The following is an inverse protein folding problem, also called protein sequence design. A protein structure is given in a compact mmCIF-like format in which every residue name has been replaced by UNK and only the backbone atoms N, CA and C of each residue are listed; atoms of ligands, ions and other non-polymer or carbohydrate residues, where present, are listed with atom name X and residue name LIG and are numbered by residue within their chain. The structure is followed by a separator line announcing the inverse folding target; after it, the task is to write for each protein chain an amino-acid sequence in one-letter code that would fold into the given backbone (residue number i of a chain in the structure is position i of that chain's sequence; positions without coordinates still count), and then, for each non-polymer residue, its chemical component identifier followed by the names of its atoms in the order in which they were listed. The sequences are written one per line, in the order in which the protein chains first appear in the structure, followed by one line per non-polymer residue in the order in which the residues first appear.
data_IF_730895588019
#
_entry.id   IF_730895588019
#
_cell.length_a   1.000
_cell.length_b   1.000
_cell.length_c   1.000
_cell.angle_alpha   90.00
_cell.angle_beta   90.00
_cell.angle_gamma   90.00
#
_symmetry.space_group_name_H-M   'P 1'
#
loop_
_entity.id
_entity.type
_entity.pdbx_description
1 polymer ?
#
# COMPACT_ATOMS: atom_id res chain seq x y z
N UNK A 1 -27.26 -14.49 -17.85
CA UNK A 1 -27.15 -15.08 -16.28
C UNK A 1 -27.67 -13.56 -15.39
N UNK A 2 -28.72 -13.27 -15.08
CA UNK A 2 -29.10 -12.29 -14.03
C UNK A 2 -27.89 -12.04 -13.59
N UNK A 3 -27.24 -10.41 -13.64
CA UNK A 3 -26.35 -9.72 -13.22
C UNK A 3 -26.95 -9.07 -12.04
N UNK A 4 -26.81 -9.82 -11.00
CA UNK A 4 -27.46 -9.09 -9.76
C UNK A 4 -26.17 -7.84 -9.47
N UNK A 5 -26.59 -6.71 -9.35
CA UNK A 5 -26.10 -5.66 -8.57
C UNK A 5 -24.74 -6.22 -7.28
N UNK A 6 -23.56 -6.35 -7.10
CA UNK A 6 -22.81 -6.36 -6.40
C UNK A 6 -23.52 -6.09 -5.20
N UNK A 7 -23.33 -6.98 -4.49
CA UNK A 7 -23.96 -6.65 -2.27
C UNK A 7 -23.59 -6.93 -1.74
N UNK A 8 -23.73 -7.06 -0.72
CA UNK A 8 -22.59 -7.31 0.45
C UNK A 8 -22.11 -8.42 0.64
N UNK A 9 -22.65 -9.58 -0.11
CA UNK A 9 -22.11 -10.89 -0.38
C UNK A 9 -20.84 -11.18 -1.17
N UNK A 10 -20.92 -10.69 -2.41
CA UNK A 10 -20.46 -10.13 -3.28
C UNK A 10 -18.73 -9.26 -2.75
N UNK A 11 -19.22 -8.22 -2.59
CA UNK A 11 -18.28 -7.72 -1.29
C UNK A 11 -17.33 -8.47 -0.53
N UNK A 12 -18.09 -9.22 0.11
CA UNK A 12 -17.12 -10.15 1.55
C UNK A 12 -16.43 -10.95 0.59
N UNK A 13 -17.09 -11.48 -0.63
CA UNK A 13 -16.48 -12.72 -1.37
C UNK A 13 -15.06 -11.49 -1.95
N UNK A 14 -15.44 -10.66 -2.52
CA UNK A 14 -13.91 -10.03 -2.95
C UNK A 14 -13.08 -9.72 -2.04
N UNK A 15 -13.37 -9.39 -1.06
CA UNK A 15 -12.10 -8.88 0.31
C UNK A 15 -11.55 -10.72 0.83
N UNK A 16 -12.01 -11.94 1.09
CA UNK A 16 -11.84 -13.17 0.87
C UNK A 16 -10.81 -13.65 -0.27
N UNK A 17 -11.62 -13.55 -1.35
CA UNK A 17 -11.11 -13.80 -2.54
C UNK A 17 -9.83 -13.38 -2.37
N UNK A 18 -9.46 -11.54 -2.46
CA UNK A 18 -8.09 -11.07 -2.53
C UNK A 18 -7.39 -11.65 -1.59
N UNK A 19 -7.55 -11.96 -0.11
CA UNK A 19 -6.72 -12.47 1.02
C UNK A 19 -6.14 -13.78 0.60
N UNK A 20 -7.17 -14.89 -0.04
CA UNK A 20 -7.04 -16.02 -0.40
C UNK A 20 -5.87 -16.08 -1.73
N UNK A 21 -5.62 -15.11 -2.53
CA UNK A 21 -4.83 -14.96 -3.17
C UNK A 21 -5.47 -15.82 -5.18
N UNK A 22 -7.20 -15.92 -5.00
CA UNK A 22 -7.76 -16.79 -5.95
C UNK A 22 -7.90 -15.45 -6.69
N UNK A 23 -7.05 -14.91 -7.96
CA UNK A 23 -7.05 -13.91 -8.84
C UNK A 23 -8.34 -14.58 -9.71
N UNK A 24 -8.42 -15.22 -10.22
CA UNK A 24 -10.11 -15.59 -11.24
C UNK A 24 -11.10 -15.25 -10.60
N UNK A 25 -11.08 -15.15 -9.34
CA UNK A 25 -12.52 -14.67 -9.02
C UNK A 25 -12.19 -13.02 -8.34
N UNK A 26 -11.49 -12.43 -8.47
CA UNK A 26 -11.25 -11.24 -8.28
C UNK A 26 -11.30 -10.59 -9.30
N UNK A 27 -10.11 -11.49 -10.58
CA UNK A 27 -10.22 -10.52 -12.14
C UNK A 27 -11.49 -10.21 -12.73
N UNK A 28 -12.56 -11.54 -12.11
CA UNK A 28 -14.03 -11.57 -12.50
C UNK A 28 -15.06 -10.32 -11.55
N UNK A 29 -14.22 -9.70 -10.93
CA UNK A 29 -15.26 -8.93 -10.55
C UNK A 29 -14.90 -6.93 -10.67
N UNK A 30 -13.13 -7.11 -10.72
CA UNK A 30 -12.73 -5.84 -11.20
C UNK A 30 -12.97 -5.57 -12.70
N UNK A 31 -12.75 -4.28 -13.14
CA UNK A 31 -12.72 -3.55 -14.43
C UNK A 31 -11.39 -3.96 -15.07
N UNK A 32 -11.33 -4.05 -16.10
CA UNK A 32 -10.28 -3.20 -17.18
C UNK A 32 -9.63 -2.32 -16.39
N UNK A 33 -9.86 -1.02 -16.03
CA UNK A 33 -9.31 0.04 -15.76
C UNK A 33 -9.30 -0.06 -14.32
N UNK A 34 -9.44 -0.81 -13.54
CA UNK A 34 -9.30 -0.94 -12.19
C UNK A 34 -7.80 -0.46 -11.60
N UNK A 35 -8.15 -0.06 -10.36
CA UNK A 35 -7.52 1.08 -9.42
C UNK A 35 -7.41 0.83 -8.11
N UNK A 36 -6.74 0.13 -7.44
CA UNK A 36 -6.39 -0.05 -6.26
C UNK A 36 -5.77 1.01 -5.51
N UNK A 37 -6.03 2.14 -4.79
CA UNK A 37 -5.31 2.70 -4.18
C UNK A 37 -5.29 2.47 -2.62
N UNK A 38 -3.82 2.87 -2.26
CA UNK A 38 -3.29 1.93 -0.97
C UNK A 38 -3.85 3.83 0.01
N UNK A 39 -3.87 3.27 1.31
CA UNK A 39 -3.98 4.02 2.48
C UNK A 39 -2.77 5.37 2.50
N UNK A 40 -3.29 6.78 1.98
CA UNK A 40 -2.31 8.11 1.85
C UNK A 40 -1.03 7.48 3.46
N UNK A 41 -0.03 7.94 3.30
CA UNK A 41 1.10 8.19 4.48
C UNK A 41 1.89 9.50 3.72
N UNK A 42 2.35 9.87 5.37
CA UNK A 42 3.33 10.74 4.89
C UNK A 42 4.98 10.24 4.92
N UNK A 43 5.39 10.32 4.10
CA UNK A 43 6.70 10.23 4.03
C UNK A 43 7.58 10.94 2.79
N UNK A 44 8.80 9.85 2.47
CA UNK A 44 9.70 10.81 1.26
C UNK A 44 9.40 10.10 0.06
N UNK A 45 7.89 9.50 -0.16
CA UNK A 45 7.14 8.98 -1.60
C UNK A 45 8.13 8.14 -2.45
N UNK A 46 8.89 7.53 -1.85
CA UNK A 46 10.20 6.76 -2.49
C UNK A 46 10.22 5.23 -2.14
N UNK A 47 10.20 4.28 -3.34
CA UNK A 47 10.66 3.10 -2.99
C UNK A 47 12.36 2.92 -2.93
N UNK A 48 12.71 1.97 -1.80
CA UNK A 48 14.17 1.69 -1.98
C UNK A 48 14.56 0.56 -1.55
N UNK A 49 15.49 -0.12 -1.88
CA UNK A 49 16.12 -1.49 -1.28
C UNK A 49 17.61 -1.17 -0.93
N UNK A 50 17.72 -1.65 0.07
CA UNK A 50 19.50 -1.82 0.72
C UNK A 50 20.41 -2.26 -0.21
N UNK A 51 21.45 -1.57 -0.81
CA UNK A 51 22.42 -2.22 -1.57
C UNK A 51 23.78 -1.64 -1.13
N UNK A 52 24.89 -2.18 -0.66
CA UNK A 52 25.86 -1.88 -0.33
C UNK A 52 26.14 -0.90 0.29
N UNK A 53 25.28 -1.12 1.45
CA UNK A 53 25.64 0.19 2.28
C UNK A 53 24.94 1.27 2.59
N UNK A 54 23.87 1.40 1.37
CA UNK A 54 22.96 2.33 0.96
C UNK A 54 21.42 2.20 1.03
N UNK A 55 20.89 2.94 0.76
CA UNK A 55 19.49 2.72 0.23
C UNK A 55 19.02 3.22 -1.39
N UNK A 56 19.30 1.91 -2.09
CA UNK A 56 19.01 3.01 -3.43
C UNK A 56 17.55 2.76 -3.77
N UNK A 57 17.44 4.30 -4.53
CA UNK A 57 15.93 4.86 -5.01
C UNK A 57 15.75 3.81 -6.24
N UNK A 58 14.49 3.29 -5.69
CA UNK A 58 14.53 1.94 -6.45
C UNK A 58 13.23 2.58 -7.70
N UNK A 59 12.24 3.41 -6.82
CA UNK A 59 10.75 3.74 -7.68
C UNK A 59 10.40 5.09 -6.60
N UNK A 60 9.61 6.13 -7.61
CA UNK A 60 9.33 7.25 -6.62
C UNK A 60 7.69 7.19 -7.10
N UNK A 61 6.56 7.67 -5.60
CA UNK A 61 5.40 7.14 -5.50
C UNK A 61 4.78 8.28 -6.92
N UNK A 62 4.87 9.46 -6.69
CA UNK A 62 4.05 10.69 -7.60
C UNK A 62 5.20 11.68 -7.82
N UNK A 63 5.95 11.21 -8.60
CA UNK A 63 7.13 12.30 -9.48
C UNK A 63 6.72 13.68 -9.49
N UNK A 64 5.21 14.47 -9.59
CA UNK A 64 4.87 15.43 -8.72
C UNK A 64 4.64 16.12 -8.03
N UNK A 65 5.26 14.87 -7.14
CA UNK A 65 5.25 15.46 -5.38
C UNK A 65 6.30 15.52 -5.37
N UNK A 66 7.07 14.49 -5.69
CA UNK A 66 8.56 14.19 -5.02
C UNK A 66 9.07 14.22 -6.20
N UNK A 67 10.15 15.62 -6.14
CA UNK A 67 11.00 16.13 -7.47
C UNK A 67 12.46 16.07 -7.21
N UNK A 68 13.06 15.50 -5.75
CA UNK A 68 14.31 16.27 -5.02
C UNK A 68 14.96 14.91 -5.19
N UNK A 69 14.46 13.63 -5.13
CA UNK A 69 14.95 12.39 -5.35
C UNK A 69 14.45 12.15 -7.06
N UNK A 70 15.45 11.05 -7.46
CA UNK A 70 15.52 9.96 -8.34
C UNK A 70 15.64 8.42 -8.44
N UNK A 71 14.98 7.64 -9.21
CA UNK A 71 15.24 6.70 -9.38
C UNK A 71 17.17 6.20 -9.29
N UNK A 72 17.74 5.50 -8.77
CA UNK A 72 18.86 5.46 -8.79
C UNK A 72 19.85 6.36 -7.80
N UNK A 73 19.11 7.00 -7.57
CA UNK A 73 19.99 7.90 -6.33
C UNK A 73 20.24 6.75 -4.75
N UNK A 74 21.68 7.08 -4.50
CA UNK A 74 21.46 6.27 -2.93
C UNK A 74 22.16 7.19 -1.82
N UNK A 75 21.11 6.78 -0.98
CA UNK A 75 21.05 7.48 0.00
C UNK A 75 22.02 6.66 1.20
N UNK A 76 22.94 7.62 1.93
CA UNK A 76 23.92 6.73 2.70
C UNK A 76 23.58 7.25 4.21
N UNK A 77 22.93 8.53 4.16
CA UNK A 77 22.34 8.69 6.13
C UNK A 77 21.15 9.65 5.55
N UNK A 78 20.28 9.34 6.98
CA UNK A 78 19.25 9.90 7.39
C UNK A 78 19.02 10.32 8.55
N UNK A 79 19.31 11.58 8.54
CA UNK A 79 19.18 12.79 9.95
C UNK A 79 20.70 12.64 10.97
N UNK A 80 21.68 12.56 10.10
CA UNK A 80 23.05 12.07 10.92
C UNK A 80 23.20 10.73 11.39
N UNK A 81 22.41 9.13 10.57
CA UNK A 81 22.41 8.33 11.14
C UNK A 81 22.61 7.28 9.66
N UNK A 82 23.77 7.04 9.51
CA UNK A 82 24.03 6.03 8.47
C UNK A 82 23.13 5.03 8.36
N UNK A 83 22.68 4.47 6.94
CA UNK A 83 21.10 3.28 6.81
C UNK A 83 21.58 1.86 6.95
N UNK A 84 20.80 1.44 7.06
CA UNK A 84 21.15 -0.24 7.46
C UNK A 84 19.58 -0.94 6.54
N UNK A 85 20.17 -2.08 6.49
CA UNK A 85 18.72 -3.33 5.97
C UNK A 85 17.72 -2.65 7.40
N UNK A 86 17.95 -2.69 8.28
CA UNK A 86 17.05 -2.46 9.54
C UNK A 86 16.79 -1.17 9.54
N UNK A 87 17.08 0.23 8.70
CA UNK A 87 16.51 1.37 8.59
C UNK A 87 14.91 1.71 8.99
N UNK A 88 14.52 2.28 9.38
CA UNK A 88 13.22 1.96 9.63
C UNK A 88 12.59 3.14 8.61
N UNK A 89 11.53 2.98 7.75
CA UNK A 89 10.57 4.21 7.38
C UNK A 89 10.61 5.29 7.95
N UNK A 90 10.32 6.56 6.67
CA UNK A 90 11.46 7.15 6.74
C UNK A 90 9.17 8.07 6.91
N UNK A 91 8.89 8.31 8.30
CA UNK A 91 7.74 9.06 8.63
C UNK A 91 7.61 9.80 9.31
N UNK A 92 6.42 10.87 9.62
CA UNK A 92 6.58 11.70 10.11
C UNK A 92 5.11 12.67 10.01
N UNK A 93 5.34 13.97 10.33
CA UNK A 93 4.55 15.08 9.96
C UNK A 93 4.78 15.64 8.33
N UNK A 94 3.63 16.30 7.77
CA UNK A 94 3.88 17.08 6.69
C UNK A 94 4.62 18.30 6.79
N UNK A 95 4.91 17.80 5.70
CA UNK A 95 6.79 19.30 5.82
C UNK A 95 7.80 18.83 6.76
N UNK A 96 7.82 18.19 8.03
CA UNK A 96 9.01 17.86 8.34
C UNK A 96 10.23 17.47 7.41
N UNK A 97 11.00 18.44 7.84
CA UNK A 97 12.65 18.09 6.87
C UNK A 97 13.15 17.09 7.16
N UNK A 98 13.42 16.41 6.32
CA UNK A 98 14.76 15.03 6.49
C UNK A 98 15.74 15.56 5.88
N UNK A 99 16.91 15.33 6.79
CA UNK A 99 18.55 15.67 6.62
C UNK A 99 18.81 14.59 5.49
N UNK A 100 19.47 14.43 4.35
CA UNK A 100 19.86 12.96 3.60
C UNK A 100 21.46 13.56 3.10
N UNK A 101 22.12 12.77 3.28
CA UNK A 101 23.30 12.08 2.60
C UNK A 101 23.02 11.11 1.08
N UNK A 102 23.44 11.84 0.14
CA UNK A 102 22.57 11.01 -0.74
C UNK A 102 24.02 11.17 -1.94
N UNK A 103 24.09 10.05 -2.70
CA UNK A 103 24.90 10.36 -4.01
C UNK A 103 23.87 10.38 -4.98
N UNK A 104 24.31 10.84 -6.39
CA UNK A 104 23.31 11.03 -7.73
C UNK A 104 23.79 10.06 -8.36
N UNK A 105 22.73 9.15 -9.18
CA UNK A 105 22.91 8.39 -9.80
C UNK A 105 23.90 8.83 -10.90
N UNK A 106 25.23 8.09 -11.70
CA UNK A 106 26.84 8.26 -11.87
C UNK A 106 27.12 9.23 -12.03
N UNK A 107 26.74 9.75 -10.33
CA UNK A 107 28.27 10.81 -9.32
C UNK A 107 28.63 9.53 -8.10
N UNK A 108 29.48 10.19 -7.95
CA UNK A 108 30.97 9.57 -6.88
C UNK A 108 30.74 10.64 -5.65
N UNK A 109 29.95 11.71 -5.25
CA UNK A 109 29.91 12.73 -4.54
C UNK A 109 29.07 13.03 -3.57
N UNK A 110 29.00 13.20 -2.59
CA UNK A 110 28.20 12.86 -1.25
C UNK A 110 27.52 14.22 -1.63
N UNK A 111 25.73 14.80 -1.54
CA UNK A 111 24.98 15.55 -1.53
C UNK A 111 24.57 15.66 -0.01
N UNK A 112 24.39 16.70 0.58
CA UNK A 112 23.08 17.11 1.74
C UNK A 112 21.90 17.59 0.82
N UNK A 113 20.63 16.73 1.36
CA UNK A 113 19.50 17.42 0.64
C UNK A 113 18.62 17.56 2.27
N UNK A 114 18.01 18.70 2.06
CA UNK A 114 16.95 18.87 3.24
C UNK A 114 15.53 18.75 2.70
N UNK A 115 14.96 17.25 2.79
CA UNK A 115 13.62 17.33 1.80
C UNK A 115 12.58 17.41 3.28
N UNK A 116 11.21 17.69 2.85
CA UNK A 116 10.15 17.99 3.24
C UNK A 116 9.30 16.61 3.18
N UNK A 117 8.77 16.15 4.00
CA UNK A 117 7.82 14.91 4.35
C UNK A 117 6.84 15.42 2.90
N UNK A 118 5.87 14.54 3.02
CA UNK A 118 4.95 14.82 1.80
C UNK A 118 4.04 13.70 1.81
N UNK A 119 2.62 14.13 1.58
CA UNK A 119 1.27 13.42 2.13
C UNK A 119 1.75 12.66 0.47
N UNK A 120 1.44 11.09 0.33
CA UNK A 120 1.42 10.34 -0.75
C UNK A 120 0.78 9.32 -0.72
N UNK A 121 -0.05 8.84 -1.98
CA UNK A 121 -0.68 7.86 -1.95
C UNK A 121 -0.08 7.10 -3.32
N UNK A 122 0.41 5.49 -2.68
CA UNK A 122 -0.03 4.58 -4.10
C UNK A 122 -0.43 3.84 -4.23
N UNK A 123 -0.76 4.16 -5.65
CA UNK A 123 -1.67 3.23 -6.20
C UNK A 123 -1.12 2.09 -7.15
N UNK A 124 -2.44 0.95 -7.23
CA UNK A 124 -1.84 -0.13 -8.48
C UNK A 124 -2.82 -0.65 -9.41
N UNK A 125 -2.87 -0.67 -10.89
CA UNK A 125 -3.93 -1.25 -11.64
C UNK A 125 -3.49 -2.52 -11.57
N UNK A 126 -4.89 -3.30 -12.18
CA UNK A 126 -5.04 -4.64 -11.62
C UNK A 126 -4.39 -5.63 -12.12
N UNK A 127 -3.16 -5.47 -13.30
CA UNK A 127 -1.89 -6.39 -13.07
C UNK A 127 -1.07 -6.51 -11.86
N UNK A 128 -0.67 -5.39 -11.52
CA UNK A 128 0.07 -5.55 -10.18
C UNK A 128 -0.48 -5.48 -9.27
N UNK A 129 -1.38 -5.13 -8.89
CA UNK A 129 -2.37 -5.77 -8.00
C UNK A 129 -3.17 -7.06 -7.88
N UNK A 130 -3.14 -7.80 -8.78
CA UNK A 130 -3.49 -9.49 -8.64
C UNK A 130 -1.85 -10.33 -8.35
N UNK A 131 -0.89 -9.58 -8.79
CA UNK A 131 0.27 -9.94 -8.75
C UNK A 131 0.68 -10.00 -7.08
N UNK A 132 0.64 -8.91 -6.74
CA UNK A 132 0.57 -8.63 -5.30
C UNK A 132 0.21 -9.25 -3.99
N UNK A 133 -1.15 -9.34 -4.33
CA UNK A 133 -2.25 -10.17 -4.12
C UNK A 133 -1.74 -11.90 -3.96
N UNK A 134 -1.36 -12.21 -4.89
CA UNK A 134 -0.89 -13.83 -4.87
C UNK A 134 0.19 -13.71 -3.98
N UNK A 135 1.28 -12.90 -4.24
CA UNK A 135 2.65 -12.51 -3.05
C UNK A 135 2.21 -12.88 -1.71
N UNK A 136 1.51 -11.97 -1.73
CA UNK A 136 0.83 -11.87 -0.06
C UNK A 136 0.60 -13.28 0.08
N UNK A 137 -1.01 -14.11 -0.47
CA UNK A 137 -1.41 -15.46 0.14
C UNK A 137 -0.15 -16.07 0.37
N UNK A 138 0.90 -16.06 -0.81
CA UNK A 138 1.84 -17.07 -0.47
C UNK A 138 2.89 -17.17 0.98
N UNK A 139 2.58 -16.19 1.41
CA UNK A 139 3.42 -15.93 3.03
C UNK A 139 2.65 -16.29 4.19
N UNK A 140 1.66 -16.96 4.05
CA UNK A 140 1.04 -17.24 4.63
C UNK A 140 -0.07 -18.49 5.12
N UNK A 141 0.26 -19.45 6.22
CA UNK A 141 -0.46 -20.83 6.16
C UNK A 141 -1.73 -21.05 6.67
N UNK A 142 -2.00 -19.91 7.14
CA UNK A 142 -3.86 -19.47 7.59
C UNK A 142 -3.76 -18.18 7.53
N UNK A 143 -5.01 -17.65 7.31
CA UNK A 143 -5.45 -16.38 7.37
C UNK A 143 -7.16 -16.54 7.30
N UNK A 144 -7.25 -15.67 8.31
CA UNK A 144 -9.24 -15.18 8.44
C UNK A 144 -9.49 -14.18 7.84
N UNK A 145 -10.74 -13.84 7.21
CA UNK A 145 -10.76 -12.35 7.52
C UNK A 145 -12.75 -12.37 7.88
N UNK A 146 -13.07 -11.41 8.66
CA UNK A 146 -13.88 -11.18 9.23
C UNK A 146 -14.38 -10.29 8.93
N UNK A 147 -15.42 -9.77 8.34
CA UNK A 147 -16.25 -8.78 8.08
C UNK A 147 -17.03 -8.01 8.73
N UNK A 148 -16.84 -7.37 9.38
CA UNK A 148 -17.52 -6.33 9.94
C UNK A 148 -18.79 -5.44 10.01
N UNK A 149 -18.08 -4.57 8.92
CA UNK A 149 -19.95 -3.99 8.60
C UNK A 149 -19.70 -3.79 6.97
N UNK A 150 -20.91 -3.30 6.32
CA UNK A 150 -20.59 -3.19 5.15
C UNK A 150 -22.11 -1.87 4.68
N UNK A 151 -21.52 -0.86 4.30
CA UNK A 151 -22.27 0.20 4.04
C UNK A 151 -22.13 0.52 2.55
N UNK A 152 -23.74 0.24 2.20
CA UNK A 152 -23.75 0.99 0.16
C UNK A 152 -24.16 2.43 0.81
N UNK A 153 -24.08 3.03 -0.35
CA UNK A 153 -24.32 4.53 -0.82
C UNK A 153 -23.96 4.47 -2.27
N UNK A 154 -25.07 4.55 -2.78
CA UNK A 154 -25.22 4.66 -4.17
C UNK A 154 -24.45 3.56 -5.05
N UNK A 155 -23.00 3.76 -5.91
CA UNK A 155 -22.26 2.96 -6.44
C UNK A 155 -20.89 3.30 -5.70
N UNK A 156 -21.11 3.08 -4.00
CA UNK A 156 -19.81 2.83 -3.37
C UNK A 156 -20.42 1.65 -2.19
N UNK A 157 -19.17 1.11 -1.88
CA UNK A 157 -19.32 0.59 -0.77
C UNK A 157 -18.36 0.72 0.13
N UNK A 158 -18.42 1.01 1.96
CA UNK A 158 -17.79 1.07 2.70
C UNK A 158 -18.21 -0.24 4.11
N UNK A 159 -16.39 -0.84 3.36
CA UNK A 159 -16.33 -2.06 4.37
C UNK A 159 -15.53 -1.88 5.34
N UNK A 160 -15.71 -2.32 6.10
CA UNK A 160 -14.81 -2.76 7.25
C UNK A 160 -14.74 -3.89 8.16
N UNK A 161 -13.42 -4.65 8.10
CA UNK A 161 -12.99 -6.02 8.14
C UNK A 161 -11.97 -6.15 9.25
N UNK A 162 -11.65 -7.05 9.72
CA UNK A 162 -10.70 -7.47 10.69
C UNK A 162 -9.82 -8.54 9.62
N UNK A 163 -8.98 -8.41 9.45
CA UNK A 163 -8.14 -9.47 8.87
C UNK A 163 -6.76 -10.08 10.04
N UNK A 164 -6.82 -11.64 10.01
CA UNK A 164 -6.10 -11.86 11.15
C UNK A 164 -5.15 -13.15 10.38
N UNK A 165 -3.74 -13.52 10.66
CA UNK A 165 -3.16 -14.81 9.88
C UNK A 165 -1.94 -14.97 10.53
N UNK A 166 -1.33 -16.44 10.36
CA UNK A 166 0.16 -16.61 10.54
C UNK A 166 1.19 -17.10 9.50
N UNK A 167 2.03 -17.05 9.47
CA UNK A 167 2.95 -17.52 8.94
C UNK A 167 3.11 -19.12 8.83
N UNK A 168 2.83 -19.99 9.64
CA UNK A 168 3.07 -21.29 10.05
C UNK A 168 2.31 -21.81 10.71
N UNK A 169 1.52 -22.89 10.93
CA UNK A 169 0.64 -23.54 11.52
C UNK A 169 0.91 -23.53 12.82
N UNK A 170 0.43 -22.94 13.94
CA UNK A 170 0.42 -22.42 15.31
C UNK A 170 1.20 -21.64 15.36
N UNK A 171 1.25 -20.81 14.48
CA UNK A 171 2.39 -19.92 14.91
C UNK A 171 2.08 -18.65 15.87
N UNK A 172 2.95 -17.46 15.45
CA UNK A 172 2.83 -16.11 15.71
C UNK A 172 1.52 -15.37 14.86
N UNK A 173 0.37 -14.94 15.38
CA UNK A 173 -0.81 -14.14 14.97
C UNK A 173 -0.49 -13.17 14.36
N UNK A 174 -0.33 -12.51 13.60
CA UNK A 174 -0.62 -11.15 13.19
C UNK A 174 -1.81 -10.53 12.50
N UNK A 175 -2.76 -9.57 12.90
CA UNK A 175 -3.36 -9.19 12.70
C UNK A 175 -3.90 -7.34 12.71
N UNK A 176 -4.81 -6.95 11.57
CA UNK A 176 -4.76 -5.67 11.50
C UNK A 176 -6.41 -5.89 11.27
N UNK A 177 -6.84 -4.41 11.20
CA UNK A 177 -8.33 -3.56 10.68
C UNK A 177 -7.96 -2.65 10.08
N UNK A 178 -9.04 -3.26 8.61
CA UNK A 178 -8.93 -2.33 7.42
C UNK A 178 -10.15 -1.37 6.97
N UNK A 179 -9.94 -0.22 7.10
CA UNK A 179 -11.56 0.26 6.33
C UNK A 179 -11.52 0.76 4.67
N UNK A 180 -12.20 0.30 3.85
CA UNK A 180 -11.70 0.70 2.56
C UNK A 180 -13.39 0.87 1.53
N UNK A 181 -13.05 2.04 0.84
CA UNK A 181 -14.43 2.26 -0.01
C UNK A 181 -13.97 1.81 -1.45
N UNK A 182 -14.89 0.90 -1.84
CA UNK A 182 -15.12 0.01 -3.23
C UNK A 182 -15.94 0.88 -3.75
N UNK A 183 -15.59 1.26 -5.30
CA UNK A 183 -16.80 2.29 -6.15
C UNK A 183 -16.82 0.73 -7.28
N UNK A 184 -18.29 0.83 -8.07
CA UNK A 184 -19.14 0.11 -8.55
C UNK A 184 -19.12 0.94 -9.83
N UNK A 185 -19.24 0.53 -11.00
CA UNK A 185 -19.57 1.03 -12.12
C UNK A 185 -20.74 0.14 -12.49
N UNK A 186 -21.85 0.77 -12.39
CA UNK A 186 -23.55 0.46 -12.10
C UNK A 186 -23.88 -0.42 -13.62
N UNK A 187 -23.12 0.36 -14.77
CA UNK A 187 -23.59 -0.32 -15.71
C UNK A 187 -22.63 -1.59 -16.30
N UNK A 188 -21.50 -2.07 -15.60
CA UNK A 188 -21.17 -2.89 -15.61
C UNK A 188 -21.21 -4.50 -14.61
N UNK A 189 -21.62 -3.36 -13.51
CA UNK A 189 -21.82 -4.16 -11.90
C UNK A 189 -20.29 -4.84 -11.14
N UNK A 190 -19.06 -3.94 -11.86
CA UNK A 190 -17.50 -4.11 -11.68
C UNK A 190 -16.71 -2.98 -10.84
N UNK A 191 -15.84 -3.54 -10.25
CA UNK A 191 -15.30 -2.46 -9.22
C UNK A 191 -14.20 -2.19 -9.89
N UNK A 192 -14.75 -0.24 -10.01
CA UNK A 192 -13.50 -0.13 -11.01
C UNK A 192 -12.44 0.98 -10.16
N UNK A 193 -12.62 0.91 -8.46
CA UNK A 193 -11.52 1.98 -8.06
C UNK A 193 -12.07 1.19 -6.13
N UNK A 194 -10.72 0.98 -5.34
CA UNK A 194 -10.81 0.56 -3.92
C UNK A 194 -9.95 1.63 -3.66
N UNK A 195 -10.09 2.59 -2.77
CA UNK A 195 -9.62 3.10 -2.08
C UNK A 195 -9.19 2.88 -0.14
N UNK A 196 -8.10 2.47 0.59
CA UNK A 196 -7.65 2.48 1.55
C UNK A 196 -7.97 3.85 2.28
N UNK A 197 -8.67 3.99 3.38
CA UNK A 197 -9.10 5.04 4.59
C UNK A 197 -8.43 5.16 5.20
N UNK A 198 -8.40 4.73 5.99
CA UNK A 198 -7.56 4.52 7.31
C UNK A 198 -6.83 3.16 8.52
N UNK A 199 -5.70 3.55 8.85
CA UNK A 199 -5.66 2.41 10.40
C UNK A 199 -5.33 2.92 11.19
N UNK A 200 -5.62 2.83 12.28
CA UNK A 200 -5.45 3.22 13.64
C UNK A 200 -4.02 3.87 14.21
N UNK A 201 -3.17 2.57 13.50
CA UNK A 201 -1.81 2.47 13.81
C UNK A 201 -0.98 3.22 12.56
N UNK A 202 -1.88 3.99 11.38
CA UNK A 202 -0.95 5.11 10.74
C UNK A 202 -1.53 6.69 11.44
N UNK A 203 -2.87 6.44 12.47
CA UNK A 203 -2.93 7.60 12.99
C UNK A 203 -2.10 7.86 13.74
N UNK A 204 -1.34 6.28 15.12
CA UNK A 204 -0.49 6.80 15.93
C UNK A 204 0.77 6.92 15.64
N UNK A 205 0.94 6.04 14.35
CA UNK A 205 2.49 6.62 14.11
C UNK A 205 2.70 8.05 13.58
N UNK A 206 2.09 8.91 13.07
CA UNK A 206 1.76 10.24 12.89
C UNK A 206 2.23 11.21 14.31
N UNK A 207 2.31 10.40 15.19
CA UNK A 207 2.56 11.41 16.80
C UNK A 207 3.97 10.85 17.41
N UNK A 208 4.09 10.06 16.65
CA UNK A 208 5.92 9.24 17.25
C UNK A 208 6.57 10.12 16.68
#
# INVERSE_FOLDING_TARGET
MISSSLNEDEISLFIESRYAGDDSTVYSMISEDYKYYHTPYIGLGIFTEYVDGSLLVTGIVDDSLQTMLSVGDRISEINGKVVSIESPTITGKEKDVQSLIVTRDGDSTFTELNIPLIQVQYYQNDSLFLFDMKTYADQWSEFHVDILDIVFEKEKASVYYHWEGSKTENGQVFHFYAMEMIHINKKTDLIYKVEGLWSEKQFRDQFK
#
